data_IF_346080601410
#
_entry.id   IF_346080601410
#
_cell.length_a   1.000
_cell.length_b   1.000
_cell.length_c   1.000
_cell.angle_alpha   90.00
_cell.angle_beta   90.00
_cell.angle_gamma   90.00
#
_symmetry.space_group_name_H-M   'P 1'
#
loop_
_entity.id
_entity.type
_entity.pdbx_description
1 polymer ?
#
# COMPACT_ATOMS: atom_id res chain seq x y z
N UNK A 1 -12.07 10.44 -0.59
CA UNK A 1 -10.29 10.50 -0.12
C UNK A 1 -10.53 9.49 1.35
N UNK A 2 -9.53 8.25 1.09
CA UNK A 2 -9.17 7.68 1.96
C UNK A 2 -10.07 6.34 1.82
N UNK A 3 -9.80 5.73 0.30
CA UNK A 3 -10.07 4.51 0.23
C UNK A 3 -9.12 3.30 0.69
N UNK A 4 -10.05 2.13 1.51
CA UNK A 4 -9.21 0.98 2.57
C UNK A 4 -9.37 0.17 1.72
N UNK A 5 -8.05 -0.87 1.48
CA UNK A 5 -8.70 -1.86 0.36
C UNK A 5 -8.15 -2.91 1.61
N UNK A 6 -8.94 -3.77 1.26
CA UNK A 6 -9.26 -5.11 2.46
C UNK A 6 -8.13 -6.09 2.03
N UNK A 7 -7.53 -6.73 2.98
CA UNK A 7 -6.52 -7.72 2.42
C UNK A 7 -6.82 -8.79 1.24
N UNK A 8 -7.96 -9.02 1.28
CA UNK A 8 -8.77 -9.64 0.82
C UNK A 8 -8.89 -9.50 -0.84
N UNK A 9 -8.81 -8.13 -1.05
CA UNK A 9 -9.34 -7.38 -2.18
C UNK A 9 -7.63 -7.07 -2.49
N UNK A 10 -6.63 -7.26 -1.88
CA UNK A 10 -5.35 -7.21 -2.16
C UNK A 10 -4.62 -8.63 -2.75
N UNK A 11 -5.15 -9.67 -2.42
CA UNK A 11 -4.70 -10.89 -2.37
C UNK A 11 -5.60 -10.96 -3.91
N UNK A 12 -6.68 -10.26 -4.18
CA UNK A 12 -6.82 -10.98 -5.68
C UNK A 12 -6.67 -10.25 -6.96
N UNK A 13 -5.83 -9.20 -6.42
CA UNK A 13 -5.15 -7.84 -7.44
C UNK A 13 -4.17 -8.62 -7.92
N UNK A 14 -3.49 -9.97 -6.88
CA UNK A 14 -1.75 -10.02 -6.95
C UNK A 14 -1.72 -11.12 -8.27
N UNK A 15 -1.30 -10.57 -8.75
CA UNK A 15 -1.12 -12.09 -10.21
C UNK A 15 0.01 -12.90 -9.77
N UNK A 16 -0.18 -14.12 -9.53
CA UNK A 16 0.37 -15.43 -8.99
C UNK A 16 1.17 -15.40 -7.71
N UNK A 17 0.67 -14.57 -6.80
CA UNK A 17 1.32 -14.49 -5.68
C UNK A 17 -0.04 -15.37 -4.58
N UNK A 18 0.86 -16.61 -4.23
CA UNK A 18 -0.48 -16.82 -3.61
C UNK A 18 -1.20 -16.65 -2.42
N UNK A 19 -2.19 -16.97 -1.93
CA UNK A 19 -3.34 -16.64 -1.55
C UNK A 19 -2.68 -16.53 0.48
N UNK A 20 -1.51 -16.51 0.92
CA UNK A 20 -1.23 -16.25 1.77
C UNK A 20 -0.43 -14.91 2.61
N UNK A 21 -0.57 -14.99 2.97
CA UNK A 21 -0.10 -13.79 4.23
C UNK A 21 1.08 -12.96 3.59
N UNK A 22 1.98 -13.85 3.64
CA UNK A 22 3.24 -13.31 3.00
C UNK A 22 3.37 -12.50 1.61
N UNK A 23 2.45 -13.33 0.76
CA UNK A 23 2.10 -12.46 -0.88
C UNK A 23 2.10 -11.18 -0.58
N UNK A 24 0.99 -10.95 0.72
CA UNK A 24 0.37 -9.43 0.90
C UNK A 24 1.51 -8.72 1.31
N UNK A 25 2.28 -9.38 2.24
CA UNK A 25 3.42 -8.82 2.99
C UNK A 25 4.40 -8.33 1.72
N UNK A 26 4.86 -9.08 1.28
CA UNK A 26 6.15 -9.03 0.21
C UNK A 26 5.39 -7.94 -0.95
N UNK A 27 4.57 -8.10 -1.18
CA UNK A 27 3.58 -7.08 -2.46
C UNK A 27 4.04 -5.45 -1.58
N UNK A 28 3.45 -5.30 -0.66
CA UNK A 28 3.60 -3.89 0.18
C UNK A 28 4.89 -3.96 0.18
N UNK A 29 5.72 -4.51 0.68
CA UNK A 29 7.07 -4.05 0.80
C UNK A 29 7.86 -3.78 -0.47
N UNK A 30 7.30 -3.92 -1.96
CA UNK A 30 8.02 -3.80 -3.30
C UNK A 30 7.08 -2.75 -3.75
N UNK A 31 5.76 -2.50 -3.35
CA UNK A 31 4.96 -1.47 -3.82
C UNK A 31 5.61 -0.07 -2.65
N UNK A 32 6.17 -0.44 -1.41
CA UNK A 32 6.54 0.82 -0.82
C UNK A 32 7.94 1.12 -1.90
N UNK A 33 8.84 0.09 -1.81
CA UNK A 33 10.05 0.51 -2.48
C UNK A 33 10.05 1.11 -3.73
N UNK A 34 9.21 0.71 -4.64
CA UNK A 34 9.06 1.02 -5.88
C UNK A 34 7.97 2.34 -5.77
N UNK A 35 7.15 3.02 -4.85
CA UNK A 35 6.61 4.06 -4.64
C UNK A 35 8.09 4.73 -4.24
N UNK A 36 8.66 4.64 -3.36
CA UNK A 36 10.31 5.19 -2.51
C UNK A 36 10.04 6.10 -1.12
N UNK A 37 8.61 6.28 -1.12
CA UNK A 37 8.23 6.52 0.09
C UNK A 37 7.04 5.70 0.84
N UNK A 38 7.70 5.04 1.98
CA UNK A 38 6.53 4.03 2.55
C UNK A 38 5.99 4.81 3.59
N UNK A 39 5.60 5.73 3.69
CA UNK A 39 4.73 6.50 4.64
C UNK A 39 3.31 6.67 3.63
N UNK A 40 3.09 6.66 2.31
CA UNK A 40 2.15 6.69 1.81
C UNK A 40 1.32 5.74 1.49
N UNK A 41 1.74 4.47 2.20
CA UNK A 41 0.82 3.13 2.54
C UNK A 41 0.49 3.12 4.21
N UNK A 42 -0.52 3.30 4.44
CA UNK A 42 -0.92 3.74 5.92
C UNK A 42 -1.54 2.43 6.40
N UNK A 43 -1.11 1.32 7.14
CA UNK A 43 -1.47 0.07 7.38
C UNK A 43 -2.67 0.69 8.78
N UNK A 44 -3.79 -0.01 8.55
CA UNK A 44 -5.34 0.00 9.62
C UNK A 44 -5.67 -1.61 10.07
N UNK A 45 -5.29 -1.35 11.14
CA UNK A 45 -5.57 -2.12 12.20
C UNK A 45 -6.91 -2.95 11.95
N UNK A 46 -7.11 -4.63 11.80
CA UNK A 46 -8.30 -4.58 11.36
C UNK A 46 -9.25 -4.36 9.71
N UNK A 47 -8.71 -3.55 8.83
CA UNK A 47 -9.22 -2.99 8.08
C UNK A 47 -8.99 -3.43 6.63
N UNK A 48 -7.42 -3.27 6.40
CA UNK A 48 -6.62 -3.88 5.78
C UNK A 48 -5.86 -1.97 5.27
N UNK A 49 -5.60 -2.08 4.42
CA UNK A 49 -3.91 -0.69 3.65
C UNK A 49 -4.81 0.57 3.25
N UNK A 50 -4.77 0.92 3.38
CA UNK A 50 -4.85 2.79 2.30
C UNK A 50 -3.54 3.35 1.99
N UNK A 51 -3.67 4.34 0.74
CA UNK A 51 -2.84 5.08 0.41
C UNK A 51 -3.64 6.13 1.09
N UNK A 52 -2.42 6.75 1.84
CA UNK A 52 -2.40 8.20 2.35
C UNK A 52 -2.09 9.16 0.45
N UNK A 53 -2.87 9.23 -0.36
CA UNK A 53 -2.77 10.05 -1.23
C UNK A 53 -3.26 11.68 -1.06
N UNK A 54 -2.40 11.75 -0.02
CA UNK A 54 -2.41 13.56 0.23
C UNK A 54 -2.56 14.39 -0.91
N UNK A 55 -2.99 15.04 -0.86
CA UNK A 55 -2.78 15.91 -2.61
C UNK A 55 -1.63 17.01 -2.34
N UNK A 56 -1.37 17.11 -1.15
CA UNK A 56 -0.02 18.04 -0.72
C UNK A 56 0.94 17.01 -0.01
N UNK A 57 0.57 15.70 0.18
CA UNK A 57 2.05 14.48 0.44
C UNK A 57 2.75 14.63 -0.71
N UNK A 58 2.45 14.83 -2.11
CA UNK A 58 3.37 14.55 -2.68
C UNK A 58 4.27 15.73 -2.80
N UNK A 59 3.77 17.34 -2.97
CA UNK A 59 4.57 18.00 -2.43
C UNK A 59 5.83 18.26 -1.25
N UNK A 60 5.81 17.27 -0.52
CA UNK A 60 6.77 17.16 0.46
C UNK A 60 8.25 16.23 0.15
N UNK A 61 7.63 15.37 -1.17
CA UNK A 61 9.18 14.70 -1.41
C UNK A 61 9.16 14.69 -2.92
N UNK A 62 8.92 15.68 -3.42
CA UNK A 62 9.13 15.98 -4.72
C UNK A 62 10.44 16.37 -3.74
N UNK A 63 11.86 17.01 -3.83
CA UNK A 63 13.02 17.74 -3.07
C UNK A 63 12.99 19.00 -3.68
N UNK A 64 13.77 19.84 -3.13
CA UNK A 64 14.09 21.54 -3.42
C UNK A 64 14.25 21.75 -4.69
#
# INVERSE_FOLDING_TARGET
PGWVVARGDLLRALPGAGRDEHAVETAMARLRAALGAPQLIQTVVKRGYRLALDPQAGEKYAGP
#
